data_IF_582486859200
#
_entry.id   IF_582486859200
#
_cell.length_a   1.000
_cell.length_b   1.000
_cell.length_c   1.000
_cell.angle_alpha   90.00
_cell.angle_beta   90.00
_cell.angle_gamma   90.00
#
_symmetry.space_group_name_H-M   'P 1'
#
loop_
_entity.id
_entity.type
_entity.pdbx_description
1 polymer ?
#
# COMPACT_ATOMS: atom_id res chain seq x y z
N UNK A 1 -6.85 29.80 1.42
CA UNK A 1 -5.73 29.25 1.93
C UNK A 1 -6.36 28.92 3.13
N UNK A 2 -6.75 27.54 3.58
CA UNK A 2 -5.72 26.20 2.76
C UNK A 2 -6.76 25.12 3.45
N UNK A 3 -6.98 24.30 3.01
CA UNK A 3 -7.88 22.95 3.52
C UNK A 3 -6.99 22.36 4.56
N UNK A 4 -6.89 22.40 5.87
CA UNK A 4 -5.75 21.75 6.55
C UNK A 4 -7.01 20.76 7.53
N UNK A 5 -7.39 19.87 6.84
CA UNK A 5 -7.53 18.38 7.88
C UNK A 5 -7.89 17.83 6.99
N UNK A 6 -7.05 17.09 6.74
CA UNK A 6 -6.70 15.62 5.57
C UNK A 6 -7.39 15.00 6.91
N UNK A 7 -8.48 13.78 7.02
CA UNK A 7 -8.61 12.87 7.69
C UNK A 7 -8.49 11.45 6.93
N UNK A 8 -7.00 11.54 7.80
CA UNK A 8 -6.06 10.10 6.85
C UNK A 8 -6.73 8.41 7.55
N UNK A 9 -7.90 8.61 7.91
CA UNK A 9 -8.46 7.59 8.40
C UNK A 9 -9.42 6.90 8.07
N UNK A 10 -9.53 7.25 6.23
CA UNK A 10 -10.31 7.08 4.87
C UNK A 10 -9.37 6.75 4.04
N UNK A 11 -8.28 7.26 3.98
CA UNK A 11 -7.33 6.97 2.70
C UNK A 11 -7.04 5.46 2.69
N UNK A 12 -7.40 4.90 1.32
CA UNK A 12 -7.21 3.67 0.78
C UNK A 12 -5.48 2.98 0.99
N UNK A 13 -5.03 2.06 1.28
CA UNK A 13 -4.00 1.57 1.31
C UNK A 13 -4.33 -0.05 1.20
N UNK A 14 -2.86 -0.28 0.53
CA UNK A 14 -2.70 -2.25 0.70
C UNK A 14 -1.23 -2.17 1.71
N UNK A 15 -1.46 -3.32 2.40
CA UNK A 15 -0.30 -3.45 3.07
C UNK A 15 0.30 -4.85 2.67
N UNK A 16 1.28 -4.77 2.39
CA UNK A 16 2.19 -6.21 2.47
C UNK A 16 2.91 -6.62 3.63
N UNK A 17 1.99 -7.85 4.32
CA UNK A 17 2.78 -8.25 5.20
C UNK A 17 3.58 -9.48 4.65
N UNK A 18 5.05 -9.77 4.96
CA UNK A 18 5.84 -10.53 5.40
C UNK A 18 6.00 -11.46 6.37
N UNK A 19 6.34 -12.42 6.68
CA UNK A 19 6.85 -13.28 7.66
C UNK A 19 8.32 -13.65 7.65
N UNK A 20 8.91 -12.91 8.70
CA UNK A 20 10.20 -12.72 8.64
C UNK A 20 10.48 -13.43 10.66
N UNK A 21 11.34 -14.12 10.42
CA UNK A 21 11.55 -15.03 11.91
C UNK A 21 10.46 -15.13 12.75
N UNK A 22 9.48 -15.36 11.96
CA UNK A 22 7.83 -15.29 13.12
C UNK A 22 7.04 -14.64 13.48
N UNK A 23 7.63 -13.42 12.90
CA UNK A 23 6.90 -12.18 13.12
C UNK A 23 6.42 -11.28 11.34
N UNK A 24 5.14 -10.58 11.40
CA UNK A 24 4.85 -9.72 10.31
C UNK A 24 5.78 -8.40 10.53
N UNK A 25 6.53 -8.17 9.19
CA UNK A 25 6.79 -7.31 8.73
C UNK A 25 5.86 -6.81 8.01
N UNK A 26 5.55 -5.08 7.76
CA UNK A 26 4.79 -4.54 7.18
C UNK A 26 4.84 -3.35 6.32
N UNK A 27 4.81 -3.44 5.05
CA UNK A 27 5.27 -2.28 4.29
C UNK A 27 3.39 -1.84 3.78
N UNK A 28 3.14 -0.71 3.75
CA UNK A 28 2.07 0.09 3.15
C UNK A 28 2.46 0.76 2.32
N UNK A 29 1.48 0.62 1.45
CA UNK A 29 1.36 1.15 -0.08
C UNK A 29 -0.29 2.14 0.20
N UNK A 30 0.05 3.71 -1.24
CA UNK A 30 -1.30 4.38 -0.86
C UNK A 30 -1.14 5.14 -2.47
N UNK A 31 -2.59 4.98 -2.67
CA UNK A 31 -2.54 6.11 -3.85
C UNK A 31 -2.12 5.68 -5.11
N UNK A 32 -1.23 6.25 -6.01
CA UNK A 32 -0.31 5.78 -7.18
C UNK A 32 1.32 5.41 -6.86
N UNK A 33 1.54 4.76 -5.55
CA UNK A 33 2.29 4.04 -5.08
C UNK A 33 2.63 2.54 -5.78
N UNK A 34 3.80 2.11 -6.60
CA UNK A 34 3.69 0.85 -7.18
C UNK A 34 4.23 -0.34 -5.82
N UNK A 35 3.32 -1.11 -6.12
CA UNK A 35 3.28 -2.13 -4.85
C UNK A 35 5.04 -3.57 -5.59
N UNK A 36 5.59 -3.33 -4.14
CA UNK A 36 6.49 -3.82 -4.70
C UNK A 36 6.63 -5.30 -3.81
N UNK A 37 6.14 -6.62 -4.29
CA UNK A 37 6.17 -7.34 -3.76
C UNK A 37 7.70 -8.53 -3.86
N UNK A 38 8.36 -9.34 -2.69
CA UNK A 38 9.39 -10.05 -3.01
C UNK A 38 9.12 -11.18 -3.40
N UNK A 39 7.78 -11.89 -3.24
CA UNK A 39 7.48 -13.12 -3.69
C UNK A 39 6.68 -12.58 -5.32
N UNK A 40 6.49 -11.76 -5.28
CA UNK A 40 5.98 -11.42 -7.04
C UNK A 40 6.63 -10.12 -7.79
N UNK A 41 7.90 -9.90 -7.83
CA UNK A 41 9.38 -9.19 -8.38
C UNK A 41 8.55 -8.52 -9.54
N UNK A 42 7.72 -9.14 -10.51
CA UNK A 42 7.32 -8.38 -11.80
C UNK A 42 5.89 -7.73 -11.73
N UNK A 43 5.51 -7.79 -10.21
CA UNK A 43 3.70 -7.05 -10.40
C UNK A 43 4.33 -5.11 -10.62
N UNK A 44 3.81 -4.77 -11.70
CA UNK A 44 3.29 -3.79 -12.45
C UNK A 44 2.16 -3.16 -11.93
N UNK A 45 1.92 -2.98 -10.35
CA UNK A 45 0.55 -2.64 -10.41
C UNK A 45 0.49 -1.33 -8.84
N UNK A 46 -0.15 -0.48 -9.28
CA UNK A 46 -0.31 0.25 -7.94
C UNK A 46 -1.75 0.23 -7.23
N UNK A 47 -1.77 0.85 -5.83
CA UNK A 47 -2.65 0.67 -5.22
C UNK A 47 -4.34 1.04 -5.64
N UNK A 48 -4.25 2.39 -6.24
CA UNK A 48 -5.22 2.55 -7.34
C UNK A 48 -5.96 1.49 -8.39
N UNK A 49 -5.16 0.91 -9.25
CA UNK A 49 -5.07 0.08 -9.90
C UNK A 49 -5.64 -1.02 -9.69
N UNK A 50 -5.21 -1.69 -8.33
CA UNK A 50 -5.83 -2.80 -7.43
C UNK A 50 -7.01 -2.68 -7.13
N UNK A 51 -7.63 -1.38 -6.41
CA UNK A 51 -8.98 -1.47 -5.87
C UNK A 51 -9.79 -0.63 -6.73
N UNK A 52 -9.46 -0.21 -7.96
CA UNK A 52 -10.57 0.07 -9.12
C UNK A 52 -10.76 -1.70 -9.81
N UNK A 53 -10.81 -2.35 -9.25
CA UNK A 53 -11.23 -3.79 -9.86
C UNK A 53 -12.65 -4.14 -9.91
#
# INVERSE_FOLDING_TARGET
MENIIRDWSHEQKITILTLVEGFYEQIEFRGNERIVSQIFPELVLTVEQILEA
#
